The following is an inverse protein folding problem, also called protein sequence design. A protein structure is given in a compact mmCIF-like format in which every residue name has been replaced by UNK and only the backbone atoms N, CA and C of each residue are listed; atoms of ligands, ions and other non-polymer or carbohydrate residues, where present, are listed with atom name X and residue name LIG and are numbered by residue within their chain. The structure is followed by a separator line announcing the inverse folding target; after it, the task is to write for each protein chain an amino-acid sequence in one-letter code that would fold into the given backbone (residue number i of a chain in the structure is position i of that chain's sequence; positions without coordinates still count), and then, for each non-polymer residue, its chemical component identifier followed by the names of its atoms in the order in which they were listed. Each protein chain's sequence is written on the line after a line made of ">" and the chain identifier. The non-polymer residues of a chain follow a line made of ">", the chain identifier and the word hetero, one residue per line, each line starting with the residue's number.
data_IF_570892723650
#
_entry.id   IF_570892723650
#
_cell.length_a   1.000
_cell.length_b   1.000
_cell.length_c   1.000
_cell.angle_alpha   90.00
_cell.angle_beta   90.00
_cell.angle_gamma   90.00
#
_symmetry.space_group_name_H-M   'P 1'
#
loop_
_entity.id
_entity.type
_entity.pdbx_description
1 polymer ?
#
# COMPACT_ATOMS: atom_id res chain seq x y z
N UNK A 1 -23.34 87.05 9.89
CA UNK A 1 -24.42 86.48 8.39
C UNK A 1 -23.27 85.36 7.62
N UNK A 2 -23.10 83.82 8.18
CA UNK A 2 -23.39 82.92 8.42
C UNK A 2 -23.77 82.62 6.75
N UNK A 3 -23.13 81.28 6.65
CA UNK A 3 -23.03 81.08 5.42
C UNK A 3 -22.65 79.19 5.34
N UNK A 4 -23.59 78.53 5.77
CA UNK A 4 -24.27 77.37 5.49
C UNK A 4 -23.44 76.87 4.32
N UNK A 5 -22.70 75.89 4.07
CA UNK A 5 -22.66 74.92 2.79
C UNK A 5 -22.85 73.43 3.10
N UNK A 6 -23.78 72.55 2.57
CA UNK A 6 -24.13 71.27 2.92
C UNK A 6 -22.71 70.39 2.53
N UNK A 7 -22.43 69.53 3.50
CA UNK A 7 -21.86 68.34 3.17
C UNK A 7 -22.05 67.41 2.28
N UNK A 8 -21.12 66.78 1.01
CA UNK A 8 -22.20 65.49 -0.04
C UNK A 8 -21.91 64.62 1.31
N UNK A 9 -22.62 63.54 0.77
CA UNK A 9 -23.06 62.05 1.56
C UNK A 9 -21.93 61.06 0.79
N UNK A 10 -21.29 60.46 2.43
CA UNK A 10 -20.32 59.32 2.09
C UNK A 10 -20.84 58.57 1.71
N UNK A 11 -21.03 58.18 0.55
CA UNK A 11 -21.69 55.95 0.55
C UNK A 11 -20.42 55.42 1.01
N UNK A 12 -20.89 54.55 1.62
CA UNK A 12 -20.59 53.38 2.04
C UNK A 12 -19.45 52.70 1.08
N UNK A 13 -18.36 52.06 1.30
CA UNK A 13 -17.31 51.52 0.52
C UNK A 13 -18.39 49.91 -0.09
N UNK A 14 -17.53 49.54 -0.67
CA UNK A 14 -18.55 48.39 -1.97
C UNK A 14 -17.50 47.28 -1.51
N UNK A 15 -18.06 46.46 -1.19
CA UNK A 15 -18.02 45.19 -1.24
C UNK A 15 -16.87 44.70 -2.53
N UNK A 16 -15.61 44.67 -1.95
CA UNK A 16 -15.03 43.68 -3.02
C UNK A 16 -14.72 42.19 -3.08
N UNK A 17 -15.96 41.68 -3.48
CA UNK A 17 -16.04 40.17 -3.69
C UNK A 17 -15.18 40.55 -4.95
N UNK A 18 -14.07 39.97 -4.30
CA UNK A 18 -12.99 39.20 -5.48
C UNK A 18 -13.48 38.09 -6.22
N UNK A 19 -13.33 37.62 -7.44
CA UNK A 19 -13.53 36.44 -7.80
C UNK A 19 -12.57 35.37 -7.03
N UNK A 20 -13.17 34.55 -6.23
CA UNK A 20 -12.12 33.10 -5.85
C UNK A 20 -12.57 32.30 -6.63
N UNK A 21 -11.04 32.35 -7.39
CA UNK A 21 -11.16 31.40 -8.04
C UNK A 21 -11.10 29.60 -7.61
N UNK A 22 -11.74 29.13 -8.68
CA UNK A 22 -12.10 27.69 -8.13
C UNK A 22 -10.97 26.99 -7.89
N UNK A 23 -10.49 26.39 -6.45
CA UNK A 23 -9.70 25.71 -6.58
C UNK A 23 -10.04 23.97 -7.35
N UNK A 24 -9.42 24.32 -8.26
CA UNK A 24 -10.08 22.88 -9.28
C UNK A 24 -9.07 21.98 -8.49
N UNK A 25 -9.78 21.14 -7.82
CA UNK A 25 -9.49 20.08 -7.36
C UNK A 25 -9.38 18.98 -8.31
N UNK A 26 -8.62 19.16 -9.19
CA UNK A 26 -8.14 17.82 -10.42
C UNK A 26 -7.89 16.93 -10.22
N UNK A 27 -9.16 15.95 -9.91
CA UNK A 27 -8.56 14.56 -10.10
C UNK A 27 -10.03 13.58 -9.03
N UNK A 28 -10.75 14.32 -8.06
CA UNK A 28 -11.86 13.35 -7.19
C UNK A 28 -12.89 13.41 -8.67
N UNK A 29 -13.62 14.49 -9.36
CA UNK A 29 -15.00 14.20 -10.13
C UNK A 29 -15.10 13.15 -11.05
N UNK A 30 -13.97 12.72 -11.45
CA UNK A 30 -13.80 11.12 -12.49
C UNK A 30 -14.37 10.04 -11.74
N UNK A 31 -13.93 9.64 -10.28
CA UNK A 31 -14.59 8.63 -10.18
C UNK A 31 -15.61 8.36 -9.24
N UNK A 32 -16.08 9.73 -8.68
CA UNK A 32 -17.58 9.80 -7.97
C UNK A 32 -18.44 9.47 -8.76
N UNK A 33 -18.44 9.69 -10.46
CA UNK A 33 -19.66 9.43 -11.15
C UNK A 33 -19.68 7.72 -11.24
N UNK A 34 -18.60 7.27 -10.80
CA UNK A 34 -18.86 4.95 -10.37
C UNK A 34 -19.20 5.14 -9.63
N UNK A 35 -20.72 4.06 -9.08
CA UNK A 35 -21.09 3.91 -7.87
C UNK A 35 -19.83 2.89 -6.65
N UNK A 36 -20.17 2.92 -5.72
CA UNK A 36 -19.35 2.48 -4.84
C UNK A 36 -18.75 1.26 -5.10
N UNK A 37 -19.22 0.42 -5.58
CA UNK A 37 -18.27 -0.68 -6.41
C UNK A 37 -17.40 -0.67 -7.30
N UNK A 38 -17.34 0.82 -8.14
CA UNK A 38 -16.64 1.53 -9.12
C UNK A 38 -14.88 1.89 -8.19
N UNK A 39 -15.33 2.43 -7.26
CA UNK A 39 -14.28 2.87 -6.15
C UNK A 39 -13.67 1.81 -5.78
N UNK A 40 -14.17 0.67 -5.16
CA UNK A 40 -13.40 -0.23 -4.97
C UNK A 40 -12.80 -1.08 -5.12
N UNK A 41 -13.08 -1.03 -6.58
CA UNK A 41 -12.34 -1.80 -7.53
C UNK A 41 -11.44 -0.83 -7.93
N UNK A 42 -11.36 0.55 -8.13
CA UNK A 42 -10.54 1.47 -8.36
C UNK A 42 -9.44 1.78 -7.15
N UNK A 43 -9.85 1.59 -6.20
CA UNK A 43 -8.67 0.88 -5.04
C UNK A 43 -8.10 -0.10 -4.61
N UNK A 44 -8.64 -1.12 -5.67
CA UNK A 44 -8.08 -2.57 -5.76
C UNK A 44 -6.86 -2.22 -6.46
N UNK A 45 -6.82 -1.75 -6.93
CA UNK A 45 -6.08 -1.43 -8.69
C UNK A 45 -4.57 -0.37 -8.41
N UNK A 46 -5.14 0.38 -7.69
CA UNK A 46 -4.30 2.25 -7.32
C UNK A 46 -3.62 1.04 -5.63
N UNK A 47 -4.40 1.30 -5.08
CA UNK A 47 -4.19 1.37 -3.61
C UNK A 47 -3.77 -0.22 -3.29
N UNK A 48 -3.95 -1.25 -3.52
CA UNK A 48 -3.53 -2.79 -3.16
C UNK A 48 -2.52 -3.37 -4.01
N UNK A 49 -1.94 -2.84 -5.30
CA UNK A 49 -1.23 -3.22 -6.28
C UNK A 49 -0.19 -3.05 -5.21
N UNK A 50 0.41 -2.87 -4.91
CA UNK A 50 1.80 -3.19 -4.52
C UNK A 50 1.66 -3.83 -3.22
N UNK A 51 1.11 -4.25 -2.20
CA UNK A 51 0.78 -5.15 -1.46
C UNK A 51 0.47 -6.41 -2.02
N UNK A 52 -0.02 -6.60 -3.09
CA UNK A 52 -0.79 -7.72 -3.77
C UNK A 52 0.43 -7.98 -4.90
N UNK A 53 1.23 -7.83 -4.79
CA UNK A 53 3.03 -8.44 -5.75
C UNK A 53 3.92 -8.39 -4.55
N UNK A 54 3.56 -8.52 -3.44
CA UNK A 54 4.57 -9.08 -2.31
C UNK A 54 4.77 -10.04 -2.12
N UNK A 55 3.66 -10.94 -2.25
CA UNK A 55 3.49 -12.60 -2.98
C UNK A 55 4.78 -13.27 -3.54
N UNK A 56 4.97 -12.49 -4.86
CA UNK A 56 6.21 -12.93 -5.38
C UNK A 56 7.72 -13.11 -5.21
N UNK A 57 7.76 -12.18 -4.04
CA UNK A 57 9.03 -12.32 -3.28
C UNK A 57 9.19 -12.31 -2.17
N UNK A 58 7.86 -12.21 -1.23
CA UNK A 58 8.34 -11.76 0.40
C UNK A 58 8.10 -13.53 1.28
N UNK A 59 7.60 -14.46 0.44
CA UNK A 59 7.76 -15.52 1.20
C UNK A 59 9.22 -16.24 0.86
N UNK A 60 9.86 -15.72 -0.40
CA UNK A 60 10.81 -16.58 -1.46
C UNK A 60 11.84 -15.68 -0.18
N UNK A 61 12.20 -14.97 -0.07
CA UNK A 61 12.99 -14.24 0.83
C UNK A 61 13.01 -14.48 2.06
N UNK A 62 11.89 -14.60 3.02
CA UNK A 62 11.77 -14.87 4.01
C UNK A 62 12.03 -16.67 4.33
N UNK A 63 12.32 -17.49 3.30
CA UNK A 63 12.20 -18.63 3.40
C UNK A 63 13.85 -19.05 2.81
N UNK A 64 14.56 -17.97 2.08
CA UNK A 64 15.59 -18.21 2.08
C UNK A 64 17.02 -18.63 2.82
N UNK A 65 16.50 -17.90 4.40
CA UNK A 65 16.91 -17.69 5.45
C UNK A 65 17.17 -19.12 6.06
N UNK A 66 16.10 -19.55 5.57
CA UNK A 66 15.39 -21.32 6.36
C UNK A 66 16.25 -22.05 6.29
N UNK A 67 17.25 -22.74 7.37
CA UNK A 67 17.69 -23.67 7.34
C UNK A 67 17.13 -25.34 6.25
N UNK A 68 17.84 -25.50 5.74
CA UNK A 68 17.75 -27.52 5.23
C UNK A 68 17.24 -28.84 6.39
N UNK A 69 16.07 -29.36 6.52
CA UNK A 69 15.93 -30.29 8.30
C UNK A 69 15.03 -30.45 8.52
N UNK A 70 14.60 -31.30 9.64
CA UNK A 70 13.51 -31.66 10.09
C UNK A 70 13.01 -30.53 11.56
N UNK A 71 13.97 -29.19 11.30
CA UNK A 71 13.30 -27.64 11.26
C UNK A 71 12.60 -27.14 10.34
N UNK A 72 12.97 -27.50 9.28
CA UNK A 72 12.13 -26.48 7.88
C UNK A 72 10.76 -26.69 8.12
N UNK A 73 9.85 -27.60 8.80
CA UNK A 73 8.36 -27.35 8.76
C UNK A 73 7.88 -26.42 9.90
N UNK A 74 8.70 -26.52 10.98
CA UNK A 74 8.45 -25.24 12.00
C UNK A 74 8.98 -23.85 11.53
N UNK A 75 9.89 -23.81 10.56
CA UNK A 75 10.65 -22.44 9.98
C UNK A 75 9.66 -22.13 8.71
N UNK A 76 9.26 -22.89 8.38
CA UNK A 76 7.44 -22.36 7.26
C UNK A 76 6.18 -22.02 8.10
N UNK A 77 6.08 -23.03 9.04
CA UNK A 77 4.49 -22.50 10.41
C UNK A 77 5.35 -21.11 10.82
N UNK A 78 6.40 -21.11 11.35
CA UNK A 78 6.77 -19.42 12.12
C UNK A 78 6.79 -18.35 10.79
N UNK A 79 6.85 -18.68 9.82
CA UNK A 79 7.05 -17.66 8.73
C UNK A 79 6.07 -17.18 8.36
N UNK A 80 5.05 -18.52 8.19
CA UNK A 80 3.89 -17.96 7.35
C UNK A 80 2.92 -17.60 8.69
N UNK A 81 3.18 -17.81 10.04
CA UNK A 81 2.38 -17.86 11.15
C UNK A 81 2.97 -15.67 11.09
N UNK A 82 3.89 -15.31 11.12
CA UNK A 82 4.82 -14.03 11.29
C UNK A 82 3.94 -13.59 9.85
N UNK A 83 3.85 -13.76 9.02
CA UNK A 83 2.75 -13.08 7.74
C UNK A 83 2.25 -12.78 7.91
N UNK A 84 1.51 -13.95 8.15
CA UNK A 84 -0.53 -13.88 8.75
C UNK A 84 -0.29 -12.73 9.72
N UNK A 85 0.41 -12.86 10.86
CA UNK A 85 0.19 -11.71 12.04
C UNK A 85 0.77 -10.22 11.47
N UNK A 86 1.11 -10.31 10.82
CA UNK A 86 1.98 -9.10 10.35
C UNK A 86 1.09 -8.01 9.54
N UNK A 87 0.06 -8.95 8.56
CA UNK A 87 -0.69 -8.41 7.87
C UNK A 87 -1.99 -7.83 8.99
N UNK A 88 -2.24 -8.76 9.95
CA UNK A 88 -3.46 -8.08 11.00
C UNK A 88 -2.90 -6.78 11.44
N UNK A 89 -1.45 -7.06 12.30
CA UNK A 89 -1.54 -6.21 13.22
C UNK A 89 -0.79 -4.64 12.40
N UNK A 90 -0.40 -4.48 11.19
CA UNK A 90 0.41 -3.89 10.52
C UNK A 90 -0.54 -2.88 9.89
N UNK A 91 -1.12 -4.13 8.93
CA UNK A 91 -1.96 -3.37 8.25
C UNK A 91 -3.78 -3.23 8.15
N UNK A 92 -3.83 -4.29 9.40
CA UNK A 92 -5.07 -3.78 9.21
C UNK A 92 -5.88 -3.49 10.65
N UNK A 93 -4.88 -3.77 11.58
CA UNK A 93 -4.95 -2.43 12.80
C UNK A 93 -3.88 -1.62 12.91
N UNK A 94 -3.18 -1.60 12.48
CA UNK A 94 -2.43 0.09 12.55
C UNK A 94 -3.01 0.94 11.52
N UNK A 95 -2.64 0.64 10.38
CA UNK A 95 -3.94 1.07 8.85
C UNK A 95 -5.05 1.42 8.79
N UNK A 96 -5.74 -0.24 9.16
CA UNK A 96 -7.28 0.23 8.85
C UNK A 96 -8.16 0.90 9.79
N UNK A 97 -7.66 0.21 10.74
CA UNK A 97 -8.37 0.73 12.25
C UNK A 97 -8.02 2.04 12.85
N UNK A 98 -6.85 2.36 13.10
CA UNK A 98 -6.11 3.44 13.41
C UNK A 98 -5.96 4.59 12.73
N UNK A 99 -4.51 4.69 12.19
CA UNK A 99 -4.23 5.25 11.09
C UNK A 99 -5.37 6.46 10.35
N UNK A 100 -6.23 5.28 9.72
CA UNK A 100 -7.13 5.82 8.87
C UNK A 100 -8.23 6.66 9.23
N UNK A 101 -8.13 6.62 10.59
CA UNK A 101 -9.22 7.76 11.33
C UNK A 101 -8.31 9.43 11.80
N UNK A 102 -6.98 9.20 11.35
CA UNK A 102 -6.28 10.25 11.59
C UNK A 102 -6.27 11.48 10.01
N UNK A 103 -7.36 12.12 9.75
CA UNK A 103 -7.58 12.55 8.16
C UNK A 103 -6.91 14.03 9.01
N UNK A 104 -6.62 14.69 7.90
CA UNK A 104 -6.75 16.02 7.56
C UNK A 104 -7.55 16.59 6.46
N UNK A 105 -8.66 16.90 6.72
CA UNK A 105 -9.72 17.29 6.19
C UNK A 105 -10.11 16.07 4.65
N UNK A 106 -10.12 14.88 5.02
CA UNK A 106 -10.24 14.01 3.95
C UNK A 106 -8.64 13.21 3.48
N UNK A 107 -7.68 14.17 3.74
CA UNK A 107 -6.62 13.37 3.89
C UNK A 107 -5.43 12.50 4.10
N UNK A 108 -4.57 12.10 4.12
CA UNK A 108 -3.37 11.25 4.82
C UNK A 108 -2.42 11.31 4.12
N UNK A 109 -1.87 10.02 4.82
CA UNK A 109 -0.06 10.23 4.40
C UNK A 109 0.68 11.02 5.51
N UNK A 110 1.90 10.56 5.16
CA UNK A 110 3.07 11.24 6.50
C UNK A 110 2.56 12.77 6.87
N UNK A 111 2.96 13.35 5.42
CA UNK A 111 2.34 15.17 5.50
C UNK A 111 0.96 15.45 6.21
N UNK A 112 0.51 14.80 6.32
CA UNK A 112 -0.97 14.93 6.91
C UNK A 112 -1.14 15.12 8.32
N UNK A 113 -0.29 13.61 8.77
CA UNK A 113 0.09 13.07 10.23
C UNK A 113 0.77 14.28 10.59
N UNK A 114 2.08 14.52 9.62
CA UNK A 114 2.50 15.60 10.49
C UNK A 114 2.25 16.87 10.90
N UNK A 115 1.11 17.21 9.79
CA UNK A 115 0.39 18.56 10.07
C UNK A 115 -0.79 18.18 11.31
N UNK A 116 -1.03 17.14 11.74
CA UNK A 116 -2.12 16.85 12.70
C UNK A 116 -1.14 16.75 14.27
N UNK A 117 0.05 16.08 14.00
CA UNK A 117 0.16 16.16 14.94
C UNK A 117 1.21 17.39 15.56
N UNK A 118 1.89 18.19 14.84
CA UNK A 118 1.85 19.76 15.39
C UNK A 118 1.15 20.49 15.39
N UNK A 119 -0.36 20.33 14.65
CA UNK A 119 -1.56 20.82 15.25
C UNK A 119 -2.01 20.77 16.59
N UNK A 120 -1.55 19.78 17.22
CA UNK A 120 -2.49 18.72 18.31
C UNK A 120 -1.59 19.11 19.64
N UNK A 121 0.14 19.37 19.11
CA UNK A 121 0.80 20.18 19.87
C UNK A 121 0.71 21.66 20.35
N UNK A 122 0.04 22.31 19.28
CA UNK A 122 -0.25 23.39 19.29
C UNK A 122 1.29 24.54 19.13
N UNK A 123 2.54 23.75 18.89
CA UNK A 123 3.44 24.14 18.32
C UNK A 123 4.10 23.76 17.35
N UNK A 124 5.06 24.50 16.77
CA UNK A 124 5.97 23.83 15.43
C UNK A 124 7.46 23.15 16.32
N UNK A 125 6.98 21.76 16.39
CA UNK A 125 8.26 21.32 16.84
C UNK A 125 9.18 20.43 15.88
N UNK A 126 9.97 20.41 16.47
CA UNK A 126 11.17 20.30 15.02
C UNK A 126 11.09 19.05 15.47
N UNK A 127 10.87 18.00 15.78
CA UNK A 127 11.10 16.43 15.87
C UNK A 127 9.68 16.29 14.93
N UNK A 128 8.82 16.52 15.32
CA UNK A 128 7.69 16.12 14.79
C UNK A 128 8.15 16.65 13.20
N UNK A 129 8.26 17.77 12.67
CA UNK A 129 8.61 17.98 11.35
C UNK A 129 9.75 17.04 10.71
N UNK A 130 10.87 16.83 11.66
CA UNK A 130 11.93 15.92 11.32
C UNK A 130 11.44 14.69 10.78
N UNK A 131 10.67 13.89 11.75
CA UNK A 131 9.87 12.36 11.35
C UNK A 131 9.11 12.77 10.45
N UNK A 132 8.51 13.64 9.78
CA UNK A 132 7.38 13.73 8.86
C UNK A 132 8.07 13.83 7.49
N UNK A 133 9.33 14.90 7.69
CA UNK A 133 10.41 14.52 6.09
C UNK A 133 10.93 13.49 6.23
N UNK A 134 11.44 12.58 7.31
CA UNK A 134 12.29 11.16 6.58
C UNK A 134 10.98 10.10 6.39
N UNK A 135 9.47 10.27 7.31
CA UNK A 135 8.91 9.53 6.65
C UNK A 135 8.56 9.59 5.15
N UNK A 136 7.81 10.82 4.44
CA UNK A 136 7.90 11.44 3.14
C UNK A 136 9.22 10.60 2.72
N UNK A 137 10.42 10.73 3.00
CA UNK A 137 11.63 10.58 2.31
C UNK A 137 11.70 9.11 1.95
N UNK A 138 10.90 8.18 2.67
CA UNK A 138 11.38 6.75 2.92
C UNK A 138 10.28 6.30 2.00
N UNK A 139 8.72 6.79 2.34
CA UNK A 139 7.77 6.75 1.13
C UNK A 139 8.22 7.13 -0.41
N UNK A 140 8.64 8.06 -0.45
CA UNK A 140 9.56 8.25 -1.91
C UNK A 140 10.46 7.22 -2.46
N UNK A 141 11.05 6.77 -1.85
CA UNK A 141 12.66 5.81 -1.98
C UNK A 141 11.77 4.11 -2.12
N UNK A 142 10.85 4.26 -1.01
CA UNK A 142 9.74 2.77 -1.46
C UNK A 142 9.06 3.27 -2.54
N UNK A 143 8.88 4.24 -3.40
CA UNK A 143 7.77 4.07 -4.59
C UNK A 143 9.10 3.98 -5.78
N UNK A 144 9.90 4.15 -5.74
CA UNK A 144 11.15 3.35 -6.96
C UNK A 144 11.60 1.84 -6.71
N UNK A 145 12.00 1.74 -5.67
CA UNK A 145 12.30 -0.03 -5.30
C UNK A 145 11.30 -0.71 -5.35
N UNK A 146 10.12 -0.83 -4.63
CA UNK A 146 9.08 -2.01 -4.81
C UNK A 146 8.77 -2.25 -6.37
N UNK A 147 8.18 -1.08 -7.07
CA UNK A 147 7.90 -1.48 -8.58
C UNK A 147 9.05 -2.41 -9.40
N UNK A 148 10.76 -1.84 -8.93
CA UNK A 148 11.78 -2.88 -9.32
C UNK A 148 12.07 -4.21 -8.66
N UNK A 149 11.71 -4.21 -7.82
CA UNK A 149 11.60 -5.57 -7.36
C UNK A 149 10.73 -6.68 -7.58
N UNK A 150 9.39 -5.97 -7.74
CA UNK A 150 7.94 -6.73 -8.05
C UNK A 150 7.99 -6.86 -9.60
N UNK A 151 8.65 -5.89 -10.43
CA UNK A 151 9.10 -6.64 -11.68
C UNK A 151 9.79 -7.10 -12.36
N UNK A 152 11.28 -7.63 -11.41
CA UNK A 152 12.42 -8.20 -11.45
C UNK A 152 11.71 -9.70 -10.84
N UNK A 153 11.21 -9.59 -10.11
CA UNK A 153 10.99 -10.67 -9.01
C UNK A 153 10.04 -11.70 -10.24
N UNK A 154 9.07 -11.15 -11.02
CA UNK A 154 7.89 -11.33 -11.90
C UNK A 154 8.72 -12.17 -13.08
N UNK A 155 9.81 -11.46 -13.49
CA UNK A 155 10.59 -11.79 -14.87
C UNK A 155 11.47 -12.74 -14.12
N UNK A 156 11.88 -13.02 -13.10
CA UNK A 156 12.84 -13.93 -12.53
C UNK A 156 11.94 -15.44 -12.53
N UNK A 157 10.65 -15.22 -12.50
CA UNK A 157 9.95 -16.28 -12.26
C UNK A 157 9.34 -17.09 -13.46
N UNK A 158 9.62 -16.09 -14.65
CA UNK A 158 9.96 -16.74 -16.18
C UNK A 158 11.17 -17.79 -16.31
N UNK A 159 12.17 -17.66 -15.86
CA UNK A 159 13.08 -18.92 -15.79
C UNK A 159 12.91 -19.74 -15.18
N UNK A 160 11.68 -19.50 -14.05
CA UNK A 160 11.49 -21.39 -13.92
C UNK A 160 10.50 -22.02 -14.66
N UNK A 161 10.19 -21.63 -16.01
CA UNK A 161 9.37 -22.06 -17.23
C UNK A 161 9.81 -23.34 -17.38
N UNK A 162 9.41 -24.61 -17.76
CA UNK A 162 10.10 -25.59 -18.21
C UNK A 162 10.09 -25.43 -19.87
N UNK A 163 11.72 -25.51 -20.05
CA UNK A 163 12.01 -25.78 -21.47
C UNK A 163 12.47 -24.23 -21.74
N UNK A 164 11.98 -23.28 -21.65
CA UNK A 164 12.45 -21.87 -21.99
C UNK A 164 13.04 -21.36 -21.17
N UNK A 165 13.15 -21.74 -19.76
CA UNK A 165 13.34 -20.54 -18.52
C UNK A 165 14.87 -20.47 -18.61
N UNK A 166 16.08 -21.38 -19.05
CA UNK A 166 17.53 -21.20 -18.85
C UNK A 166 17.71 -19.88 -20.14
N UNK A 167 16.88 -20.05 -21.18
CA UNK A 167 17.31 -19.27 -22.44
C UNK A 167 16.72 -18.22 -21.90
N UNK A 168 15.86 -17.63 -20.87
CA UNK A 168 15.29 -16.56 -20.94
C UNK A 168 16.27 -15.80 -19.61
N UNK A 169 16.72 -16.70 -19.50
CA UNK A 169 17.53 -15.84 -17.58
C UNK A 169 19.00 -14.49 -18.02
N UNK A 170 19.64 -14.37 -19.12
CA UNK A 170 20.13 -13.92 -19.51
C UNK A 170 19.46 -12.34 -20.15
N UNK A 171 17.57 -12.50 -20.39
CA UNK A 171 17.25 -11.54 -20.77
C UNK A 171 16.82 -10.76 -19.60
N UNK A 172 16.34 -11.66 -18.16
CA UNK A 172 15.62 -11.17 -17.06
C UNK A 172 16.14 -9.22 -16.97
N UNK A 173 16.87 -9.00 -16.61
CA UNK A 173 17.03 -7.39 -16.43
C UNK A 173 16.94 -7.16 -17.77
N UNK A 174 17.01 -6.86 -19.05
CA UNK A 174 16.61 -6.17 -20.08
C UNK A 174 15.05 -5.82 -20.23
N UNK A 175 14.61 -7.32 -20.05
CA UNK A 175 13.04 -7.44 -19.88
C UNK A 175 12.34 -6.26 -18.80
N UNK A 176 12.89 -6.64 -17.48
CA UNK A 176 12.47 -5.65 -16.66
C UNK A 176 12.70 -4.36 -16.92
N UNK A 177 13.74 -3.74 -16.99
CA UNK A 177 13.91 -2.58 -17.40
C UNK A 177 12.91 -2.00 -18.57
N UNK A 178 12.54 -3.06 -19.90
CA UNK A 178 11.74 -2.62 -20.63
C UNK A 178 10.60 -1.72 -19.92
N UNK A 179 9.99 -3.46 -19.18
CA UNK A 179 8.49 -3.22 -18.40
C UNK A 179 8.42 -2.02 -17.54
N UNK A 180 9.25 -1.82 -17.10
CA UNK A 180 9.37 -0.46 -15.67
C UNK A 180 9.42 0.86 -16.57
N UNK A 181 10.24 0.60 -17.52
CA UNK A 181 9.92 1.76 -18.84
C UNK A 181 8.82 2.29 -19.15
N UNK A 182 8.18 1.08 -19.97
CA UNK A 182 6.85 1.11 -20.39
C UNK A 182 5.53 1.51 -19.35
N UNK A 183 6.23 0.95 -18.49
CA UNK A 183 5.04 1.60 -17.07
C UNK A 183 5.46 2.56 -16.17
N UNK A 184 6.15 3.44 -16.35
CA UNK A 184 6.46 5.06 -16.40
C UNK A 184 6.01 5.85 -17.32
N UNK A 185 6.30 5.57 -18.68
CA UNK A 185 5.86 5.69 -19.79
C UNK A 185 4.18 6.15 -19.67
N UNK A 186 3.55 5.08 -19.61
CA UNK A 186 1.96 4.89 -19.04
C UNK A 186 1.60 6.08 -17.94
N UNK A 187 2.05 5.77 -16.72
CA UNK A 187 1.83 6.33 -15.29
C UNK A 187 1.91 7.54 -15.34
N UNK A 188 2.91 9.34 -16.22
CA UNK A 188 2.17 10.11 -16.87
C UNK A 188 0.76 10.24 -17.44
N UNK A 189 -0.44 9.64 -17.47
CA UNK A 189 -0.95 9.50 -18.09
C UNK A 189 -2.04 9.73 -17.05
N UNK A 190 -2.24 10.21 -15.76
CA UNK A 190 -2.70 10.59 -14.76
C UNK A 190 -3.48 9.17 -14.05
N UNK A 191 -3.90 8.96 -12.44
CA UNK A 191 -4.39 8.08 -11.86
C UNK A 191 -5.77 7.54 -12.20
N UNK A 192 -6.53 8.34 -12.29
CA UNK A 192 -7.94 8.28 -13.17
C UNK A 192 -7.96 7.35 -14.15
N UNK A 193 -6.70 7.83 -14.98
CA UNK A 193 -7.15 6.48 -16.57
C UNK A 193 -6.36 5.10 -16.18
N UNK A 194 -5.31 5.24 -14.93
CA UNK A 194 -4.68 3.93 -13.85
C UNK A 194 -5.82 3.13 -13.68
N UNK A 195 -6.42 3.61 -12.62
CA UNK A 195 -7.44 3.14 -12.26
C UNK A 195 -8.80 2.01 -13.11
N UNK A 196 -8.89 2.47 -14.11
CA UNK A 196 -9.54 1.84 -14.81
C UNK A 196 -8.84 0.27 -15.49
N UNK A 197 -7.49 0.75 -15.92
CA UNK A 197 -7.11 -0.29 -16.10
C UNK A 197 -6.71 -1.22 -15.58
N UNK A 198 -5.91 -0.88 -14.63
CA UNK A 198 -5.34 -1.76 -13.14
C UNK A 198 -6.35 -1.79 -12.26
N UNK A 199 -7.55 -1.36 -12.17
CA UNK A 199 -8.98 -1.95 -11.09
C UNK A 199 -9.00 -3.20 -11.73
N UNK A 200 -9.40 -3.73 -12.81
CA UNK A 200 -9.77 -4.98 -12.59
C UNK A 200 -8.97 -5.68 -13.10
N UNK A 201 -7.38 -5.51 -13.87
CA UNK A 201 -6.45 -6.57 -13.86
C UNK A 201 -6.07 -6.86 -12.47
N UNK A 202 -5.91 -6.33 -11.28
CA UNK A 202 -5.49 -6.33 -10.17
C UNK A 202 -6.53 -7.18 -9.66
N UNK A 203 -7.67 -6.60 -9.77
CA UNK A 203 -8.64 -7.75 -8.95
C UNK A 203 -8.64 -9.66 -9.54
N UNK A 204 -8.35 -9.41 -10.48
CA UNK A 204 -8.13 -10.58 -11.41
C UNK A 204 -7.00 -11.59 -11.11
N UNK A 205 -5.78 -10.82 -10.18
CA UNK A 205 -4.29 -11.00 -10.19
C UNK A 205 -4.68 -11.78 -8.32
N UNK A 206 -5.43 -11.02 -7.38
CA UNK A 206 -5.88 -11.18 -6.06
C UNK A 206 -6.72 -13.14 -6.61
N UNK A 207 -7.50 -12.92 -7.37
CA UNK A 207 -8.11 -14.11 -7.16
C UNK A 207 -7.35 -14.95 -7.64
N UNK A 208 -6.59 -14.97 -9.13
CA UNK A 208 -5.59 -15.92 -9.47
C UNK A 208 -4.82 -16.16 -7.55
N UNK A 209 -4.19 -15.61 -6.91
CA UNK A 209 -3.49 -15.49 -5.88
C UNK A 209 -4.44 -16.75 -4.96
N UNK A 210 -5.81 -16.03 -4.59
CA UNK A 210 -6.37 -17.11 -3.53
C UNK A 210 -6.54 -18.18 -4.62
N UNK A 211 -7.12 -18.89 -5.35
CA UNK A 211 -7.58 -19.66 -6.20
C UNK A 211 -6.20 -20.79 -5.79
N UNK A 212 -5.03 -20.45 -6.51
CA UNK A 212 -3.66 -21.19 -5.87
C UNK A 212 -3.74 -21.68 -4.88
N UNK A 213 -3.79 -20.55 -3.70
CA UNK A 213 -3.44 -20.90 -2.39
C UNK A 213 -4.56 -21.78 -1.53
N UNK A 214 -5.77 -21.82 -2.29
CA UNK A 214 -6.96 -22.45 -1.92
C UNK A 214 -6.35 -24.34 -2.53
N UNK A 215 -6.12 -23.81 -3.42
CA UNK A 215 -5.56 -25.54 -4.32
C UNK A 215 -4.59 -25.75 -3.54
N UNK A 216 -3.32 -25.79 -3.29
CA UNK A 216 -1.99 -25.65 -1.99
C UNK A 216 -2.27 -26.20 -1.23
N UNK A 217 -3.87 -25.59 -0.04
CA UNK A 217 -3.72 -25.85 1.18
C UNK A 217 -4.57 -27.15 1.36
N UNK A 218 -5.01 -27.80 0.53
CA UNK A 218 -5.73 -29.05 0.11
C UNK A 218 -4.37 -29.91 0.04
N UNK A 219 -3.36 -29.75 -0.06
CA UNK A 219 -2.13 -30.79 -0.07
C UNK A 219 -1.38 -30.60 1.20
N UNK A 220 -1.58 -29.86 1.84
CA UNK A 220 -1.30 -30.03 3.43
C UNK A 220 -2.32 -29.03 4.36
N UNK A 221 -3.29 -30.08 5.04
CA UNK A 221 -4.07 -28.72 5.58
C UNK A 221 -3.19 -28.41 7.40
N UNK A 222 -2.19 -29.03 7.52
CA UNK A 222 -1.43 -28.94 8.70
C UNK A 222 -0.91 -27.08 9.02
N UNK A 223 -0.67 -27.01 7.70
CA UNK A 223 -0.36 -25.03 7.53
C UNK A 223 -1.39 -24.02 8.19
N UNK A 224 -2.66 -24.90 8.11
CA UNK A 224 -3.80 -23.90 9.00
C UNK A 224 -2.97 -23.93 10.71
N UNK A 225 -2.16 -24.15 11.30
CA UNK A 225 -1.45 -24.32 12.53
C UNK A 225 -0.76 -23.02 12.27
N UNK A 226 -0.48 -22.01 11.24
CA UNK A 226 0.58 -20.82 11.00
C UNK A 226 -0.56 -19.81 11.40
N UNK A 227 -2.01 -20.20 12.07
CA UNK A 227 -2.88 -18.91 11.92
C UNK A 227 -2.52 -18.63 13.78
N UNK A 228 -1.78 -19.27 13.92
CA UNK A 228 -1.87 -19.67 15.52
C UNK A 228 -0.34 -18.88 15.95
N UNK A 229 -0.65 -17.01 16.78
CA UNK A 229 0.48 -16.24 17.00
C UNK A 229 1.50 -17.40 17.83
N UNK A 230 1.76 -18.46 17.83
CA UNK A 230 2.60 -18.97 18.57
C UNK A 230 3.34 -19.54 18.03
N UNK A 231 3.36 -20.04 17.13
CA UNK A 231 4.43 -20.22 16.18
C UNK A 231 5.27 -19.18 15.56
N UNK A 232 4.59 -18.52 15.53
CA UNK A 232 5.89 -17.13 15.38
C UNK A 232 6.47 -16.45 16.20
N UNK A 233 5.54 -16.69 17.25
CA UNK A 233 6.60 -16.04 18.44
C UNK A 233 7.43 -17.28 18.95
N UNK A 234 7.18 -18.92 19.19
CA UNK A 234 8.01 -19.15 19.26
C UNK A 234 9.79 -19.23 17.79
N UNK A 235 9.07 -19.11 16.96
CA UNK A 235 10.03 -19.22 15.59
C UNK A 235 11.07 -17.62 15.96
N UNK A 236 10.76 -16.89 16.34
CA UNK A 236 11.72 -15.65 17.01
C UNK A 236 12.29 -16.12 17.85
N UNK A 237 11.62 -16.37 18.80
CA UNK A 237 12.57 -16.80 20.60
C UNK A 237 13.54 -17.73 20.06
N UNK A 238 13.37 -18.89 19.42
CA UNK A 238 14.38 -19.86 19.42
C UNK A 238 15.35 -19.51 18.26
N UNK A 239 15.19 -18.73 17.12
CA UNK A 239 15.96 -17.84 16.27
C UNK A 239 17.29 -16.57 16.95
N UNK A 240 16.34 -16.23 17.63
CA UNK A 240 17.14 -14.62 18.18
C UNK A 240 17.70 -14.37 17.28
N UNK A 241 18.20 -13.66 17.28
CA UNK A 241 18.78 -12.55 15.99
C UNK A 241 19.08 -13.04 14.39
N UNK A 242 19.03 -14.36 14.61
CA UNK A 242 18.04 -14.89 13.09
C UNK A 242 17.25 -14.61 12.47
N UNK A 243 15.78 -14.80 13.71
CA UNK A 243 14.24 -14.85 13.88
C UNK A 243 14.41 -12.70 13.51
N UNK A 244 14.96 -12.49 14.21
CA UNK A 244 14.82 -10.73 13.90
C UNK A 244 15.25 -10.27 12.33
N UNK A 245 16.23 -10.78 11.66
CA UNK A 245 16.63 -10.58 10.92
C UNK A 245 15.52 -11.04 9.38
N UNK A 246 14.91 -12.28 9.65
CA UNK A 246 13.88 -12.86 9.29
C UNK A 246 12.80 -11.72 9.71
N UNK A 247 12.52 -11.68 10.64
CA UNK A 247 11.17 -9.96 10.73
C UNK A 247 11.13 -9.41 9.40
N UNK A 248 12.70 -8.82 8.88
CA UNK A 248 12.80 -8.11 8.34
C UNK A 248 12.51 -8.17 6.76
N UNK A 249 12.79 -9.74 6.70
CA UNK A 249 11.89 -10.45 4.93
C UNK A 249 10.36 -10.36 5.01
N UNK A 250 9.63 -10.51 6.58
CA UNK A 250 8.14 -10.53 6.52
C UNK A 250 7.34 -9.50 6.35
N UNK A 251 8.54 -8.46 6.45
CA UNK A 251 8.29 -7.33 6.73
C UNK A 251 7.84 -6.87 4.85
N UNK A 252 8.68 -7.49 4.49
CA UNK A 252 8.25 -7.04 2.72
C UNK A 252 6.99 -7.61 2.23
N UNK A 253 6.03 -8.73 2.75
CA UNK A 253 4.77 -8.69 2.79
C UNK A 253 3.70 -8.03 3.40
N UNK A 254 4.14 -6.91 3.90
CA UNK A 254 3.40 -5.71 4.44
C UNK A 254 3.54 -4.14 3.47
N UNK A 255 4.89 -4.29 2.90
CA UNK A 255 4.71 -2.93 2.50
C UNK A 255 4.02 -2.70 1.13
N UNK A 256 3.73 -0.95 0.80
CA UNK A 256 2.55 -0.96 0.45
C UNK A 256 1.38 -0.54 1.26
N UNK A 257 1.36 -0.80 2.66
CA UNK A 257 0.22 -0.60 3.08
C UNK A 257 0.13 0.86 3.71
N UNK A 258 1.25 1.85 3.50
CA UNK A 258 0.95 3.00 3.88
C UNK A 258 -0.17 3.80 2.70
N UNK A 259 0.09 3.14 1.57
CA UNK A 259 -0.60 3.22 0.41
C UNK A 259 -2.21 3.85 0.39
N UNK A 260 -2.46 2.89 1.79
CA UNK A 260 -4.14 2.91 1.90
C UNK A 260 -4.25 4.30 2.42
N UNK A 261 -3.47 4.81 3.55
CA UNK A 261 -3.52 5.85 3.87
C UNK A 261 -3.36 7.31 3.27
N UNK A 262 -2.39 7.27 2.43
CA UNK A 262 -1.99 8.07 1.44
C UNK A 262 -3.11 8.42 0.36
N UNK A 263 -3.19 7.26 0.01
CA UNK A 263 -4.45 7.47 -1.18
C UNK A 263 -6.06 7.71 -0.79
N UNK A 264 -5.85 8.27 0.93
CA UNK A 264 -7.37 8.30 1.21
C UNK A 264 -8.33 9.15 0.56
N UNK A 265 -7.58 10.10 0.43
CA UNK A 265 -8.42 11.41 -0.12
C UNK A 265 -8.70 11.22 -1.73
N UNK A 266 -8.08 10.33 -2.09
CA UNK A 266 -8.53 9.92 -3.62
C UNK A 266 -9.99 8.62 -3.83
N UNK A 267 -9.63 7.63 -3.17
CA UNK A 267 -10.44 6.92 -2.72
C UNK A 267 -11.88 7.00 -1.58
N UNK A 268 -11.33 7.96 -0.61
CA UNK A 268 -12.37 8.07 0.28
C UNK A 268 -12.04 6.24 1.46
N UNK A 269 -12.39 6.81 2.68
CA UNK A 269 -11.82 5.73 3.79
C UNK A 269 -12.61 4.23 3.24
N UNK A 270 -13.94 4.35 3.41
CA UNK A 270 -15.10 3.79 3.30
C UNK A 270 -14.78 2.13 1.89
N UNK A 271 -14.38 2.91 1.05
CA UNK A 271 -13.86 1.89 0.00
C UNK A 271 -12.90 1.15 0.03
N UNK A 272 -12.00 1.72 0.15
CA UNK A 272 -10.58 1.16 1.03
C UNK A 272 -10.89 0.27 2.44
N UNK A 273 -11.26 0.48 2.92
CA UNK A 273 -11.95 -0.16 4.21
C UNK A 273 -12.06 -1.64 3.65
N UNK A 274 -13.10 -1.05 2.73
CA UNK A 274 -13.91 -2.62 2.30
C UNK A 274 -13.33 -3.36 1.17
N UNK A 275 -12.50 -2.83 0.44
CA UNK A 275 -11.66 -3.55 -0.76
C UNK A 275 -10.42 -4.42 0.25
N UNK A 276 -10.11 -4.06 1.68
CA UNK A 276 -9.08 -4.62 2.45
C UNK A 276 -9.44 -5.85 3.23
N UNK A 277 -10.64 -5.41 4.34
CA UNK A 277 -10.98 -6.83 4.89
C UNK A 277 -11.94 -7.31 3.96
N UNK A 278 -12.36 -7.33 3.06
CA UNK A 278 -13.90 -8.25 2.37
C UNK A 278 -12.82 -8.94 1.10
N UNK A 279 -12.24 -8.24 0.39
CA UNK A 279 -11.62 -8.66 -0.68
C UNK A 279 -9.96 -8.76 -0.59
N UNK A 280 -8.84 -8.14 -0.56
CA UNK A 280 -7.48 -8.28 -0.20
C UNK A 280 -6.95 -8.99 0.57
N UNK A 281 -7.52 -8.76 2.05
CA UNK A 281 -6.90 -9.53 3.33
C UNK A 281 -7.33 -10.94 3.08
N UNK A 282 -8.35 -11.26 2.96
CA UNK A 282 -8.62 -12.32 2.50
C UNK A 282 -7.77 -13.99 1.64
N UNK A 283 -7.80 -12.82 0.26
CA UNK A 283 -7.15 -13.35 -0.65
C UNK A 283 -5.54 -13.63 -0.49
N UNK A 284 -4.75 -12.57 0.04
CA UNK A 284 -3.63 -12.68 0.42
C UNK A 284 -2.93 -13.88 1.79
N UNK A 285 -3.84 -13.67 2.44
CA UNK A 285 -4.07 -15.10 3.65
C UNK A 285 -4.23 -16.05 3.05
N UNK A 286 -5.45 -16.65 2.14
CA UNK A 286 -5.23 -17.90 1.51
C UNK A 286 -3.87 -18.10 0.40
N UNK A 287 -3.62 -17.11 0.11
CA UNK A 287 -1.94 -17.31 -0.64
C UNK A 287 -0.76 -17.68 0.14
N UNK A 288 -0.67 -16.97 1.32
CA UNK A 288 0.03 -17.42 2.11
C UNK A 288 0.14 -18.43 2.90
N UNK A 289 -1.08 -19.18 2.59
CA UNK A 289 -1.16 -20.50 3.72
C UNK A 289 -1.11 -21.52 2.73
N UNK A 290 -0.94 -21.45 1.59
CA UNK A 290 -0.77 -22.53 -0.11
C UNK A 290 0.20 -22.01 -0.23
#
# INVERSE_FOLDING_TARGET
>A
MTGDTPRPDASPPGDATGPTAPHDGHGGHGLAAKGKLGLVIGAIGVVFGDIGTSPLYAMREALSHSRSGGEAELAVLGTVSLVFWALILVVTVKYVVFLMRADNKGEGGSLALMALAQHAIGKRSAVVFFLGICGAAMFYGDGVLTPAVSVLSAVEGLGQAPGIGNRLMPFVLPIAAGILISLFMVQSRGTASMARAFGPITTVWFLILASLGVFHIFDDVSILRALSPHYGAMFLIDNGVLGFILLGSVFLAVTGAEALYTDMGHFGKAPIRAGWLWFVLPCLMLNYLG
#
